data_IF_554841392367
#
_entry.id   IF_554841392367
#
_cell.length_a   1.000
_cell.length_b   1.000
_cell.length_c   1.000
_cell.angle_alpha   90.00
_cell.angle_beta   90.00
_cell.angle_gamma   90.00
#
_symmetry.space_group_name_H-M   'P 1'
#
loop_
_entity.id
_entity.type
_entity.pdbx_description
1 polymer ?
#
# COMPACT_ATOMS: atom_id res chain seq x y z
N UNK A 1 -29.69 -0.65 12.35
CA UNK A 1 -29.75 0.02 10.99
C UNK A 1 -29.68 1.33 10.53
N UNK A 2 -28.61 2.45 10.28
CA UNK A 2 -28.48 3.78 10.20
C UNK A 2 -29.83 4.30 10.00
N UNK A 3 -30.55 3.94 8.73
CA UNK A 3 -31.81 4.46 8.23
C UNK A 3 -32.60 4.17 9.70
N UNK A 4 -32.77 3.49 10.49
CA UNK A 4 -34.46 3.45 11.05
C UNK A 4 -34.00 4.62 12.23
N UNK A 5 -32.69 4.98 12.82
CA UNK A 5 -32.51 6.14 13.66
C UNK A 5 -32.36 7.62 12.90
N UNK A 6 -32.77 7.79 11.42
CA UNK A 6 -32.36 9.22 11.13
C UNK A 6 -31.20 9.73 10.15
N UNK A 7 -30.03 9.11 10.54
CA UNK A 7 -29.03 9.18 9.81
C UNK A 7 -29.07 9.00 8.40
N UNK A 8 -29.59 8.04 7.94
CA UNK A 8 -29.42 8.05 6.74
C UNK A 8 -30.53 7.65 5.98
N UNK A 9 -30.95 9.01 4.64
CA UNK A 9 -32.40 8.63 3.70
C UNK A 9 -31.93 8.05 2.75
N UNK A 10 -32.84 6.74 2.40
CA UNK A 10 -32.46 6.01 1.15
C UNK A 10 -33.56 6.88 -0.09
N UNK A 11 -32.29 6.87 -1.11
CA UNK A 11 -32.96 7.72 -2.33
C UNK A 11 -32.61 6.69 -3.43
N UNK A 12 -33.78 6.78 -4.32
CA UNK A 12 -33.34 6.01 -5.56
C UNK A 12 -33.37 6.76 -6.98
N UNK A 13 -32.10 6.54 -7.47
CA UNK A 13 -31.74 7.26 -8.40
C UNK A 13 -31.75 6.00 -9.52
N UNK A 14 -32.82 6.89 -10.85
CA UNK A 14 -32.78 6.26 -12.09
C UNK A 14 -33.27 4.70 -12.33
N UNK A 15 -33.71 4.60 -10.80
CA UNK A 15 -35.02 3.33 -11.02
C UNK A 15 -34.26 1.95 -10.60
N UNK A 16 -32.73 2.10 -10.73
CA UNK A 16 -32.05 0.90 -10.40
C UNK A 16 -30.97 0.71 -9.36
N UNK A 17 -30.74 2.15 -8.56
CA UNK A 17 -29.81 1.97 -7.71
C UNK A 17 -30.55 3.02 -6.28
N UNK A 18 -30.48 2.77 -5.24
CA UNK A 18 -30.65 3.04 -4.26
C UNK A 18 -29.23 3.80 -3.56
N UNK A 19 -29.14 4.75 -3.60
CA UNK A 19 -28.02 6.29 -2.92
C UNK A 19 -29.29 6.46 -1.59
N UNK A 20 -28.04 6.33 -0.54
CA UNK A 20 -28.55 6.55 0.89
C UNK A 20 -27.72 7.89 1.23
N UNK A 21 -28.39 9.08 1.66
CA UNK A 21 -28.06 10.52 1.80
C UNK A 21 -28.11 10.34 3.42
N UNK A 22 -26.67 10.95 4.02
CA UNK A 22 -27.18 11.03 4.97
C UNK A 22 -27.02 12.29 5.84
N UNK A 23 -28.21 12.24 6.92
CA UNK A 23 -28.86 13.21 7.64
C UNK A 23 -27.66 14.36 8.25
N UNK A 24 -28.24 15.95 8.64
CA UNK A 24 -26.64 16.44 9.36
C UNK A 24 -26.54 15.56 10.37
N UNK A 25 -27.51 15.07 11.17
CA UNK A 25 -27.15 14.67 12.77
C UNK A 25 -25.94 13.25 12.12
N UNK A 26 -26.12 12.04 11.53
CA UNK A 26 -25.71 10.92 10.56
C UNK A 26 -24.07 11.46 10.07
N UNK A 27 -23.98 12.18 9.45
CA UNK A 27 -22.68 12.79 9.04
C UNK A 27 -21.89 13.14 9.92
N UNK A 28 -22.12 13.49 11.09
CA UNK A 28 -21.64 14.05 12.16
C UNK A 28 -21.21 13.36 12.80
N UNK A 29 -21.88 12.27 13.33
CA UNK A 29 -21.03 11.14 13.61
C UNK A 29 -20.57 9.95 12.81
N UNK A 30 -20.85 9.65 11.72
CA UNK A 30 -19.77 9.42 11.27
C UNK A 30 -18.99 9.85 10.25
N UNK A 31 -18.47 11.36 10.28
CA UNK A 31 -17.31 12.07 10.65
C UNK A 31 -16.07 11.55 11.33
N UNK A 32 -16.72 11.30 12.34
CA UNK A 32 -15.80 11.19 13.87
C UNK A 32 -15.28 10.07 13.63
N UNK A 33 -16.30 9.12 13.68
CA UNK A 33 -15.58 7.60 13.55
C UNK A 33 -14.62 7.50 12.50
N UNK A 34 -15.22 7.89 11.28
CA UNK A 34 -14.21 7.77 10.20
C UNK A 34 -12.82 8.55 10.04
N UNK A 35 -12.58 9.62 10.68
CA UNK A 35 -11.96 10.47 10.88
C UNK A 35 -10.78 9.82 12.02
N UNK A 36 -10.92 9.16 12.92
CA UNK A 36 -10.17 8.33 13.67
C UNK A 36 -9.79 7.14 13.12
N UNK A 37 -10.76 6.13 12.48
CA UNK A 37 -9.98 5.20 10.95
C UNK A 37 -8.81 5.73 10.45
N UNK A 38 -9.40 6.94 9.79
CA UNK A 38 -8.39 7.30 8.59
C UNK A 38 -7.06 7.52 9.10
N UNK A 39 -7.36 8.33 10.61
CA UNK A 39 -5.89 8.81 11.26
C UNK A 39 -5.14 7.30 11.32
N UNK A 40 -5.81 6.35 11.99
CA UNK A 40 -4.83 5.24 12.37
C UNK A 40 -4.79 4.60 10.78
N UNK A 41 -5.19 4.82 9.61
CA UNK A 41 -4.81 3.67 8.39
C UNK A 41 -3.51 4.82 8.10
N UNK A 42 -3.86 6.12 7.98
CA UNK A 42 -2.28 7.07 7.31
C UNK A 42 -1.41 6.96 8.63
N UNK A 43 -1.22 6.37 9.79
CA UNK A 43 -0.04 6.22 10.71
C UNK A 43 0.33 5.13 10.34
N UNK A 44 -0.47 3.96 10.40
CA UNK A 44 0.20 2.45 9.45
C UNK A 44 0.83 2.36 8.13
N UNK A 45 0.10 3.15 7.30
CA UNK A 45 0.65 3.53 5.62
C UNK A 45 2.42 4.31 6.18
N UNK A 46 2.53 5.67 7.22
CA UNK A 46 3.73 5.70 7.63
C UNK A 46 4.22 5.22 7.77
N UNK A 47 3.93 4.40 9.00
CA UNK A 47 4.90 3.29 9.41
C UNK A 47 5.36 2.47 8.35
N UNK A 48 4.52 1.46 8.05
CA UNK A 48 4.94 0.80 6.80
C UNK A 48 6.36 1.42 5.81
N UNK A 49 5.94 2.52 5.59
CA UNK A 49 6.50 3.04 4.34
C UNK A 49 7.87 3.65 5.01
N UNK A 50 8.40 3.96 6.06
CA UNK A 50 9.63 3.94 6.79
C UNK A 50 10.50 2.61 6.70
N UNK A 51 9.46 1.96 7.31
CA UNK A 51 10.17 0.53 7.36
C UNK A 51 11.01 -0.06 6.19
N UNK A 52 9.69 -0.03 4.87
CA UNK A 52 10.70 -0.31 3.54
C UNK A 52 11.76 0.61 3.10
N UNK A 53 11.44 1.87 3.60
CA UNK A 53 12.74 2.86 3.41
C UNK A 53 13.75 2.86 4.04
N UNK A 54 14.06 1.82 5.60
CA UNK A 54 15.17 1.32 6.11
C UNK A 54 16.12 -0.06 5.32
N UNK A 55 14.68 -0.80 4.85
CA UNK A 55 14.37 -1.86 3.95
C UNK A 55 16.15 -1.38 2.80
N UNK A 56 15.67 -0.85 2.32
CA UNK A 56 15.69 0.20 0.66
C UNK A 56 16.89 0.55 1.11
N UNK A 57 17.34 1.27 2.07
CA UNK A 57 18.16 2.41 2.54
C UNK A 57 19.64 1.22 2.94
N UNK A 58 19.28 0.07 3.75
CA UNK A 58 20.27 -0.89 4.08
C UNK A 58 21.35 -1.32 2.59
N UNK A 59 20.05 -1.72 1.71
CA UNK A 59 20.41 -2.42 0.55
C UNK A 59 21.18 -1.26 -0.52
N UNK A 60 21.11 0.12 0.17
CA UNK A 60 21.13 0.82 -0.93
C UNK A 60 22.99 1.45 -0.72
N UNK A 61 22.80 1.16 1.00
CA UNK A 61 24.31 1.28 1.49
C UNK A 61 25.44 -0.05 1.69
N UNK A 62 25.13 -0.72 1.29
CA UNK A 62 25.81 -2.24 0.64
C UNK A 62 26.12 -2.21 -0.81
N UNK A 63 25.74 -0.82 -1.59
CA UNK A 63 26.22 -0.43 -2.85
C UNK A 63 24.93 -0.68 -4.09
N UNK A 64 23.85 -1.29 -3.65
CA UNK A 64 22.84 -1.58 -4.41
C UNK A 64 21.57 -0.30 -4.63
N UNK A 65 21.70 -0.15 -6.03
CA UNK A 65 21.22 0.86 -6.55
C UNK A 65 19.58 0.73 -7.38
N UNK A 66 19.77 -0.67 -7.94
CA UNK A 66 18.66 -0.89 -8.76
C UNK A 66 17.70 -1.46 -7.81
N UNK A 67 16.42 -1.46 -8.44
CA UNK A 67 15.47 -2.49 -7.58
C UNK A 67 14.06 -2.60 -8.27
N UNK A 68 13.58 -3.99 -8.36
CA UNK A 68 12.34 -4.18 -8.90
C UNK A 68 11.40 -4.70 -7.85
N UNK A 69 10.34 -4.01 -7.95
CA UNK A 69 8.86 -4.12 -7.47
C UNK A 69 8.23 -5.26 -7.93
N UNK A 70 7.88 -6.35 -7.69
CA UNK A 70 7.54 -7.05 -7.93
C UNK A 70 5.97 -7.09 -7.53
N UNK A 71 4.69 -7.11 -7.90
CA UNK A 71 3.27 -6.62 -7.17
C UNK A 71 2.74 -5.55 -7.97
N UNK A 72 1.52 -5.69 -7.92
CA UNK A 72 0.46 -5.03 -8.27
C UNK A 72 -0.83 -4.31 -7.47
N UNK A 73 -0.75 -4.66 -6.31
CA UNK A 73 -1.96 -4.21 -5.18
C UNK A 73 -1.16 -3.21 -4.41
N UNK A 74 -1.99 -2.89 -3.40
CA UNK A 74 -1.78 -1.17 -2.72
C UNK A 74 -0.60 -1.60 -1.97
N UNK A 75 0.33 -3.08 -1.73
CA UNK A 75 1.40 -3.03 -0.59
C UNK A 75 2.73 -2.51 -1.72
N UNK A 76 2.55 -2.78 -3.28
CA UNK A 76 3.16 -2.81 -3.95
C UNK A 76 2.88 -0.95 -4.66
N UNK A 77 1.91 -0.77 -4.68
CA UNK A 77 2.11 1.43 -4.53
C UNK A 77 2.78 1.75 -2.90
N UNK A 78 2.66 1.45 -2.03
CA UNK A 78 3.47 1.82 -1.02
C UNK A 78 4.95 2.05 -0.98
N UNK A 79 5.80 0.80 -1.89
CA UNK A 79 6.79 0.01 -2.06
C UNK A 79 7.30 0.92 -3.05
N UNK A 80 6.94 1.79 -3.67
CA UNK A 80 6.88 2.68 -5.49
C UNK A 80 7.14 4.42 -4.45
N UNK A 81 6.16 4.44 -4.01
CA UNK A 81 6.31 5.59 -2.83
C UNK A 81 7.38 5.59 -2.38
N UNK A 82 7.36 4.84 -1.37
CA UNK A 82 8.80 5.07 -0.23
C UNK A 82 10.02 4.56 -1.29
N UNK A 83 10.43 4.46 -2.45
CA UNK A 83 11.28 4.49 -3.42
C UNK A 83 11.25 5.91 -3.53
N UNK A 84 10.11 6.39 -4.42
CA UNK A 84 10.03 7.99 -4.65
C UNK A 84 10.30 8.98 -3.91
N UNK A 85 10.10 8.90 -2.28
CA UNK A 85 10.04 9.90 -1.19
C UNK A 85 11.54 9.94 -0.81
N UNK A 86 12.90 8.69 -1.09
CA UNK A 86 14.12 8.39 -0.77
C UNK A 86 14.43 10.00 -1.03
N UNK A 87 14.42 10.39 -2.94
CA UNK A 87 14.97 11.29 -3.66
C UNK A 87 16.31 10.98 -3.60
N UNK A 88 16.72 9.79 -3.84
CA UNK A 88 18.07 9.60 -4.24
C UNK A 88 17.87 9.45 -5.68
N UNK A 89 19.12 10.32 -6.26
CA UNK A 89 19.02 10.01 -8.03
C UNK A 89 20.33 9.20 -8.46
N UNK A 90 20.99 8.26 -8.09
CA UNK A 90 21.28 7.14 -8.67
C UNK A 90 20.18 5.92 -7.96
N UNK A 91 19.48 6.04 -7.36
CA UNK A 91 18.71 4.60 -7.04
C UNK A 91 17.44 4.71 -8.29
N UNK A 92 17.50 3.43 -8.90
CA UNK A 92 16.56 2.95 -9.93
C UNK A 92 15.51 2.34 -9.43
N UNK A 93 14.93 2.30 -10.15
CA UNK A 93 13.96 1.18 -9.70
C UNK A 93 12.56 1.48 -11.03
N UNK A 94 11.92 -0.19 -11.19
CA UNK A 94 10.86 -0.43 -12.15
C UNK A 94 10.08 -1.45 -11.18
N UNK A 95 8.95 -1.42 -11.69
CA UNK A 95 7.49 -2.09 -10.96
C UNK A 95 6.94 -3.08 -12.08
N UNK A 96 7.13 -4.30 -11.65
CA UNK A 96 6.50 -5.73 -12.77
C UNK A 96 5.29 -6.47 -11.74
N UNK A 97 4.41 -6.27 -12.66
CA UNK A 97 2.88 -7.48 -12.10
C UNK A 97 3.11 -8.32 -12.42
N UNK A 98 4.17 -9.30 -12.53
CA UNK A 98 4.59 -10.70 -12.88
C UNK A 98 6.36 -10.88 -12.87
N UNK A 99 6.27 -12.10 -12.29
CA UNK A 99 8.02 -12.94 -12.15
C UNK A 99 8.73 -12.99 -13.39
N UNK A 100 7.52 -13.39 -14.12
CA UNK A 100 8.28 -13.44 -15.57
C UNK A 100 8.78 -12.12 -16.20
N UNK A 101 8.07 -10.85 -16.06
CA UNK A 101 9.02 -9.84 -16.65
C UNK A 101 10.16 -9.48 -15.55
N UNK A 102 10.52 -9.86 -15.03
CA UNK A 102 11.73 -9.95 -14.32
C UNK A 102 12.82 -10.68 -14.99
N UNK A 103 13.84 -9.90 -15.75
CA UNK A 103 14.90 -10.13 -16.67
C UNK A 103 16.44 -10.28 -16.20
N UNK A 104 15.98 -8.69 -14.88
CA UNK A 104 17.93 -8.16 -14.41
C UNK A 104 17.95 -9.13 -13.52
N UNK A 105 19.08 -9.66 -13.07
CA UNK A 105 19.54 -10.51 -12.09
C UNK A 105 20.52 -9.50 -11.14
N UNK A 106 20.95 -8.30 -11.50
CA UNK A 106 21.56 -7.59 -10.87
C UNK A 106 20.69 -6.81 -9.86
N UNK A 107 19.29 -6.57 -10.12
CA UNK A 107 18.69 -5.53 -9.25
C UNK A 107 18.34 -6.65 -8.26
N UNK A 108 17.87 -6.12 -6.97
CA UNK A 108 17.10 -6.69 -5.66
C UNK A 108 15.59 -6.62 -6.56
N UNK A 109 14.63 -8.09 -5.48
CA UNK A 109 13.54 -8.18 -5.94
C UNK A 109 12.65 -7.67 -4.76
N UNK A 110 11.44 -6.08 -4.92
CA UNK A 110 11.02 -6.69 -3.66
C UNK A 110 9.90 -6.61 -4.02
N UNK A 111 9.44 -7.73 -2.94
CA UNK A 111 8.56 -8.60 -3.18
C UNK A 111 7.04 -8.15 -2.13
N UNK A 112 6.64 -7.48 -3.37
CA UNK A 112 5.29 -6.60 -2.79
C UNK A 112 3.99 -7.17 -3.16
N UNK A 113 3.77 -8.50 -2.55
CA UNK A 113 2.65 -9.45 -2.80
C UNK A 113 2.17 -10.31 -1.13
N UNK A 114 1.07 -10.59 -0.88
CA UNK A 114 0.80 -11.26 0.05
C UNK A 114 1.00 -12.30 -0.20
N UNK A 115 1.34 -12.65 -0.94
CA UNK A 115 1.12 -14.55 -0.94
C UNK A 115 2.33 -14.85 -2.04
N UNK A 116 3.59 -14.46 -1.95
CA UNK A 116 4.53 -14.84 -2.87
C UNK A 116 4.81 -16.30 -2.61
N UNK A 117 4.72 -16.83 -3.91
CA UNK A 117 5.01 -18.53 -4.35
C UNK A 117 6.02 -18.63 -4.89
N UNK A 118 6.77 -18.14 -5.39
CA UNK A 118 7.58 -18.04 -6.35
C UNK A 118 9.09 -17.94 -5.79
N UNK A 119 9.54 -18.62 -6.04
CA UNK A 119 11.73 -19.18 -6.11
C UNK A 119 12.12 -18.24 -7.15
N UNK A 120 12.98 -17.27 -6.34
CA UNK A 120 13.58 -16.21 -7.45
C UNK A 120 15.29 -16.68 -7.21
N UNK A 121 15.72 -16.56 -8.81
CA UNK A 121 16.62 -16.38 -9.18
C UNK A 121 17.45 -14.87 -8.60
N UNK A 122 18.57 -14.90 -8.05
CA UNK A 122 18.49 -13.34 -7.73
C UNK A 122 18.37 -13.02 -5.91
N UNK A 123 18.56 -11.76 -5.83
CA UNK A 123 18.21 -11.50 -4.62
C UNK A 123 16.88 -10.76 -4.29
N UNK A 124 16.23 -11.58 -3.85
CA UNK A 124 15.13 -10.92 -3.16
C UNK A 124 14.72 -10.29 -1.63
N UNK A 125 13.99 -9.65 -1.20
CA UNK A 125 12.86 -9.28 -0.30
C UNK A 125 11.84 -9.51 0.10
N UNK A 126 11.07 -10.26 0.85
CA UNK A 126 9.97 -10.11 0.94
C UNK A 126 9.72 -9.34 2.17
N UNK A 127 8.57 -8.34 1.44
CA UNK A 127 8.39 -6.76 2.53
C UNK A 127 7.63 -6.91 3.48
N UNK A 128 6.53 -8.18 2.88
CA UNK A 128 5.18 -8.24 4.32
C UNK A 128 6.07 -9.33 5.21
N UNK A 129 6.87 -10.12 5.10
CA UNK A 129 7.49 -10.53 5.94
C UNK A 129 9.06 -9.81 6.81
N UNK A 130 8.83 -9.05 6.41
CA UNK A 130 10.18 -8.12 6.72
C UNK A 130 9.25 -6.88 8.17
N UNK A 131 8.09 -6.49 7.36
CA UNK A 131 7.60 -5.21 7.95
C UNK A 131 6.76 -6.40 9.10
N UNK A 132 6.03 -7.21 8.70
CA UNK A 132 5.07 -7.77 10.02
C UNK A 132 5.80 -7.88 11.42
N UNK A 133 6.87 -7.81 11.31
CA UNK A 133 7.42 -7.67 12.44
C UNK A 133 7.64 -6.72 13.66
N UNK A 134 7.28 -5.75 13.35
CA UNK A 134 6.97 -4.34 13.56
C UNK A 134 5.63 -3.85 13.93
N UNK A 135 4.51 -4.49 13.66
CA UNK A 135 2.90 -4.47 13.81
C UNK A 135 2.20 -5.32 15.15
#
# INVERSE_FOLDING_TARGET
KLAKKGYIKARQLNGKKIQYILTPKGFAEKARRSYRYLLRTISSIRQIKEEVQQIILKEYEKGQKSFIILGDGELADIVEMSLKDLRKEDLRYRRVAREEDIRDVHSTVLVAELNPDQRFRGKYIDILANITRSI
#
